data_IF_956439032387
#
_entry.id   IF_956439032387
#
_cell.length_a   1.000
_cell.length_b   1.000
_cell.length_c   1.000
_cell.angle_alpha   90.00
_cell.angle_beta   90.00
_cell.angle_gamma   90.00
#
_symmetry.space_group_name_H-M   'P 1'
#
loop_
_entity.id
_entity.type
_entity.pdbx_description
1 polymer ?
#
# COMPACT_ATOMS: atom_id res chain seq x y z
N UNK A 1 7.19 5.37 -11.76
CA UNK A 1 6.95 5.47 -10.10
C UNK A 1 5.70 4.08 -9.91
N UNK A 2 5.61 3.01 -9.25
CA UNK A 2 4.86 1.93 -9.66
C UNK A 2 4.34 2.07 -7.92
N UNK A 3 3.07 1.36 -7.91
CA UNK A 3 2.05 1.05 -7.15
C UNK A 3 1.90 -0.07 -6.60
N UNK A 4 2.48 -0.75 -5.96
CA UNK A 4 1.89 -2.21 -5.55
C UNK A 4 1.05 -2.49 -4.36
N UNK A 5 -0.15 -3.21 -4.95
CA UNK A 5 -0.86 -4.11 -3.89
C UNK A 5 -0.25 -5.37 -3.35
N UNK A 6 0.26 -4.91 -2.02
CA UNK A 6 0.90 -6.16 -1.33
C UNK A 6 -0.03 -7.23 -0.63
N UNK A 7 -0.31 -7.99 -0.37
CA UNK A 7 -1.20 -9.01 0.22
C UNK A 7 -0.48 -10.40 0.49
N UNK A 8 -0.78 -10.70 1.61
CA UNK A 8 0.02 -11.91 2.61
C UNK A 8 -1.14 -12.93 1.84
N UNK A 9 -2.00 -12.59 1.31
CA UNK A 9 -2.71 -14.18 0.64
C UNK A 9 -3.79 -13.35 -0.97
N UNK A 10 -3.11 -13.35 -1.99
CA UNK A 10 -3.96 -12.85 -2.80
C UNK A 10 -5.25 -13.80 -3.21
N UNK A 11 -6.01 -13.03 -3.41
CA UNK A 11 -7.65 -13.21 -3.04
C UNK A 11 -8.61 -12.51 -3.74
N UNK A 12 -9.98 -12.77 -3.83
CA UNK A 12 -10.70 -12.24 -4.85
C UNK A 12 -10.74 -10.25 -4.29
N UNK A 13 -10.78 -10.12 -2.93
CA UNK A 13 -10.46 -8.90 -2.43
C UNK A 13 -9.73 -8.23 -3.07
N UNK A 14 -7.90 -8.57 -2.99
CA UNK A 14 -6.85 -8.21 -3.48
C UNK A 14 -7.29 -7.82 -5.08
N UNK A 15 -7.47 -8.30 -6.02
CA UNK A 15 -8.09 -8.29 -7.27
C UNK A 15 -9.40 -7.20 -7.57
N UNK A 16 -10.06 -7.47 -6.57
CA UNK A 16 -10.88 -6.36 -6.51
C UNK A 16 -10.52 -5.13 -6.50
N UNK A 17 -10.20 -5.07 -5.64
CA UNK A 17 -8.88 -3.61 -5.38
C UNK A 17 -8.19 -3.08 -6.61
N UNK A 18 -7.55 -4.29 -6.79
CA UNK A 18 -6.81 -3.95 -8.22
C UNK A 18 -7.73 -3.24 -9.32
N UNK A 19 -8.80 -4.04 -9.92
CA UNK A 19 -9.73 -3.37 -10.64
C UNK A 19 -10.40 -2.19 -10.25
N UNK A 20 -10.42 -1.91 -8.96
CA UNK A 20 -11.27 -0.19 -8.64
C UNK A 20 -9.96 0.36 -8.49
N UNK A 21 -8.38 0.07 -8.43
CA UNK A 21 -7.50 1.65 -8.37
C UNK A 21 -7.08 1.63 -10.15
N UNK A 22 -7.20 0.64 -10.88
CA UNK A 22 -7.08 0.60 -12.15
C UNK A 22 -7.95 1.56 -13.24
N UNK A 23 -9.37 1.78 -12.11
CA UNK A 23 -10.41 2.54 -12.79
C UNK A 23 -10.32 4.04 -12.40
N UNK A 24 -9.00 3.79 -11.58
CA UNK A 24 -9.02 5.66 -11.56
C UNK A 24 -8.59 6.35 -12.63
N UNK A 25 -8.87 7.52 -12.79
CA UNK A 25 -8.48 8.45 -13.88
C UNK A 25 -6.92 9.40 -13.81
N UNK A 26 -6.92 9.26 -11.89
CA UNK A 26 -5.93 9.69 -11.47
C UNK A 26 -5.14 9.26 -10.88
N UNK A 27 -4.83 7.84 -11.43
CA UNK A 27 -3.88 6.85 -11.22
C UNK A 27 -2.44 7.21 -12.09
N UNK A 28 -2.68 7.28 -13.58
CA UNK A 28 -1.80 7.55 -14.14
C UNK A 28 -0.88 9.04 -14.48
N UNK A 29 -1.28 9.95 -13.65
CA UNK A 29 -0.81 11.17 -13.52
C UNK A 29 0.17 11.23 -12.37
N UNK A 30 -0.02 10.02 -11.52
CA UNK A 30 0.79 9.51 -10.39
C UNK A 30 1.82 8.67 -10.68
N UNK A 31 1.36 7.30 -11.35
CA UNK A 31 1.93 6.12 -11.60
C UNK A 31 2.06 5.67 -12.66
N UNK A 32 3.14 4.80 -12.94
CA UNK A 32 3.29 4.20 -14.62
C UNK A 32 2.59 2.78 -14.11
N UNK A 33 2.50 2.06 -13.41
CA UNK A 33 2.68 0.39 -13.04
C UNK A 33 1.87 0.47 -11.84
N UNK A 34 0.48 -0.35 -11.87
CA UNK A 34 -0.16 -0.99 -10.96
C UNK A 34 -0.48 -2.57 -10.85
N UNK A 35 0.13 -3.22 -9.76
CA UNK A 35 -0.03 -4.86 -10.04
C UNK A 35 -0.24 -5.31 -8.33
N UNK A 36 -0.48 -6.71 -8.47
CA UNK A 36 -0.64 -7.05 -6.81
C UNK A 36 1.15 -8.09 -7.03
N UNK A 37 1.62 -7.95 -5.73
CA UNK A 37 2.14 -8.65 -5.20
C UNK A 37 2.44 -9.33 -4.12
N UNK A 38 2.33 -11.23 -3.90
CA UNK A 38 2.42 -11.42 -2.59
C UNK A 38 3.33 -11.02 -1.86
N UNK A 39 2.72 -11.13 -0.37
CA UNK A 39 4.41 -10.31 0.76
C UNK A 39 5.38 -11.35 0.62
N UNK A 40 5.47 -12.26 0.80
CA UNK A 40 7.00 -13.47 0.07
C UNK A 40 7.57 -13.25 -0.65
N UNK A 41 6.93 -12.73 -1.99
CA UNK A 41 7.40 -12.54 -3.56
C UNK A 41 8.29 -10.78 -3.12
N UNK A 42 7.63 -9.95 -2.28
CA UNK A 42 7.53 -8.73 -2.62
C UNK A 42 9.15 -8.25 -2.32
N UNK A 43 9.57 -7.29 -3.25
CA UNK A 43 10.75 -6.81 -3.23
C UNK A 43 10.72 -5.51 -3.68
N UNK A 44 10.04 -4.17 -3.00
CA UNK A 44 10.38 -3.07 -3.08
C UNK A 44 11.10 -2.41 -4.29
N UNK A 45 10.48 -1.85 -5.19
CA UNK A 45 11.73 -0.66 -5.72
C UNK A 45 12.34 0.51 -4.81
N UNK A 46 13.61 1.24 -5.09
CA UNK A 46 13.24 2.25 -4.87
C UNK A 46 12.09 3.89 -5.23
N UNK A 47 11.90 3.23 -6.38
CA UNK A 47 10.86 4.17 -7.37
C UNK A 47 9.29 3.48 -6.83
N UNK A 48 9.39 2.66 -5.68
CA UNK A 48 7.73 2.41 -5.44
C UNK A 48 7.23 2.69 -4.45
N UNK A 49 5.93 2.75 -4.53
CA UNK A 49 5.00 3.20 -3.01
C UNK A 49 4.46 1.80 -2.92
N UNK A 50 3.80 1.28 -2.48
CA UNK A 50 2.62 0.01 -1.80
C UNK A 50 1.49 0.25 -0.74
N UNK A 51 0.28 -0.09 -1.12
CA UNK A 51 -0.84 -0.70 -0.24
C UNK A 51 -0.25 -1.81 0.20
N UNK A 52 -0.33 -1.58 1.53
CA UNK A 52 -0.04 -3.29 2.85
C UNK A 52 -1.81 -3.33 2.71
N UNK A 53 -2.00 -4.81 1.86
CA UNK A 53 -3.41 -5.28 2.35
C UNK A 53 -3.28 -6.48 3.10
N UNK A 54 -3.79 -6.26 3.48
CA UNK A 54 -4.56 -7.24 4.88
C UNK A 54 -6.11 -7.41 4.44
N UNK A 55 -6.22 -8.70 3.87
CA UNK A 55 -7.59 -9.66 3.68
C UNK A 55 -7.82 -10.74 4.27
N UNK A 56 -6.75 -11.10 5.38
CA UNK A 56 -7.03 -12.26 5.57
C UNK A 56 -7.50 -12.14 7.27
N UNK A 57 -7.32 -13.21 8.15
CA UNK A 57 -7.57 -13.21 9.33
C UNK A 57 -6.83 -13.22 9.99
N UNK A 58 -5.33 -13.35 9.27
CA UNK A 58 -4.52 -13.82 10.26
C UNK A 58 -3.65 -12.51 10.04
N UNK A 59 -2.84 -11.87 11.27
CA UNK A 59 -1.83 -11.10 11.25
C UNK A 59 -1.17 -10.41 10.06
N UNK A 60 -0.56 -9.20 10.55
CA UNK A 60 -0.02 -9.17 9.59
C UNK A 60 1.80 -9.49 9.64
N UNK A 61 2.38 -9.84 8.59
CA UNK A 61 3.60 -10.52 8.49
C UNK A 61 5.02 -9.92 8.14
N UNK A 62 6.09 -10.04 8.44
CA UNK A 62 7.27 -8.99 8.61
C UNK A 62 7.05 -10.17 7.17
N UNK A 63 7.63 -8.64 5.72
CA UNK A 63 7.45 -8.93 4.80
C UNK A 63 9.17 -9.53 4.23
N UNK A 64 9.90 -9.35 5.35
CA UNK A 64 11.32 -9.62 5.14
C UNK A 64 12.17 -8.78 4.56
N UNK A 65 11.66 -7.31 4.32
CA UNK A 65 11.83 -6.61 3.30
C UNK A 65 13.20 -5.44 4.59
N UNK A 66 14.83 -5.56 3.69
CA UNK A 66 15.46 -4.76 4.19
C UNK A 66 15.14 -3.26 3.63
N UNK A 67 15.08 -2.22 4.74
CA UNK A 67 15.13 -1.09 4.10
C UNK A 67 16.81 -0.49 3.60
N UNK A 68 16.54 0.54 2.62
CA UNK A 68 18.29 0.38 2.24
C UNK A 68 18.66 1.45 3.01
N UNK A 69 20.05 1.10 3.14
CA UNK A 69 20.68 1.62 4.29
C UNK A 69 21.19 2.81 4.04
N UNK A 70 21.00 3.57 2.66
CA UNK A 70 20.71 5.18 2.55
C UNK A 70 19.67 5.75 2.51
N UNK A 71 18.55 5.21 2.75
CA UNK A 71 16.79 5.46 2.98
C UNK A 71 17.00 6.47 3.60
N UNK A 72 17.21 7.34 3.95
CA UNK A 72 16.56 8.90 4.71
C UNK A 72 14.79 8.82 5.03
N UNK A 73 14.24 8.29 3.61
CA UNK A 73 12.77 8.11 4.02
C UNK A 73 12.23 6.83 3.76
N UNK A 74 11.58 6.07 4.43
CA UNK A 74 11.06 4.81 4.30
C UNK A 74 10.29 4.81 3.25
N UNK A 75 10.24 3.39 3.00
CA UNK A 75 9.52 3.13 1.48
C UNK A 75 7.91 3.69 1.92
N UNK A 76 7.17 4.85 1.03
CA UNK A 76 6.05 5.01 1.49
C UNK A 76 4.79 3.87 1.13
N UNK A 77 3.86 3.65 2.13
CA UNK A 77 2.95 2.60 2.44
C UNK A 77 1.51 3.03 3.10
N UNK A 78 0.43 2.81 2.25
CA UNK A 78 -0.71 2.75 2.63
C UNK A 78 -1.44 1.73 3.62
N UNK A 79 -1.64 1.12 4.80
CA UNK A 79 -2.17 0.45 5.37
C UNK A 79 -3.25 0.31 4.93
N UNK A 80 -4.11 -0.65 4.38
CA UNK A 80 -5.34 -1.37 3.81
C UNK A 80 -5.98 -2.79 4.49
N UNK A 81 -6.81 -2.51 5.87
CA UNK A 81 -7.39 -4.26 6.11
C UNK A 81 -9.09 -3.92 5.57
N UNK A 82 -9.66 -5.22 5.23
CA UNK A 82 -10.68 -5.80 4.21
C UNK A 82 -11.02 -7.11 5.55
N UNK A 83 -12.04 -6.21 6.09
CA UNK A 83 -12.35 -7.02 7.37
C UNK A 83 -13.63 -8.17 6.34
N UNK A 84 -13.76 -9.92 6.43
CA UNK A 84 -14.67 -10.72 6.27
C UNK A 84 -15.68 -11.20 7.84
N UNK A 85 -16.37 -10.52 7.48
CA UNK A 85 -17.33 -10.67 8.46
C UNK A 85 -17.59 -11.12 10.02
N UNK A 86 -16.37 -11.52 10.80
CA UNK A 86 -16.60 -11.41 12.01
C UNK A 86 -15.01 -10.35 12.48
N UNK A 87 -15.79 -9.30 13.13
CA UNK A 87 -16.04 -8.13 13.59
C UNK A 87 -15.00 -8.53 14.98
N UNK A 88 -14.89 -9.60 15.52
CA UNK A 88 -14.49 -9.48 16.94
C UNK A 88 -12.60 -9.85 16.79
N UNK A 89 -12.54 -10.72 15.47
CA UNK A 89 -10.93 -10.82 15.12
C UNK A 89 -10.42 -9.42 15.57
N UNK A 90 -9.55 -9.55 16.43
CA UNK A 90 -8.08 -7.81 16.10
C UNK A 90 -7.60 -8.74 15.21
N UNK A 91 -7.57 -8.06 14.72
CA UNK A 91 -6.96 -8.83 13.14
C UNK A 91 -5.88 -7.35 13.53
N UNK A 92 -4.47 -7.50 13.43
CA UNK A 92 -3.37 -6.24 13.97
C UNK A 92 -2.76 -6.02 12.17
N UNK A 93 -3.04 -5.16 11.72
CA UNK A 93 -2.06 -4.72 10.69
C UNK A 93 -0.53 -4.41 10.78
N UNK A 94 0.16 -4.16 10.03
CA UNK A 94 1.59 -3.38 10.08
C UNK A 94 2.07 -2.65 11.30
N UNK A 95 3.32 -3.06 11.37
CA UNK A 95 3.85 -1.91 12.80
C UNK A 95 3.89 -0.52 12.15
N UNK A 96 3.15 -0.11 12.63
CA UNK A 96 3.42 1.77 12.36
C UNK A 96 4.74 2.61 12.57
N UNK A 97 5.25 1.61 13.74
CA UNK A 97 6.65 2.42 14.10
C UNK A 97 7.87 1.86 13.15
N UNK A 98 7.32 0.73 12.40
CA UNK A 98 8.68 0.05 11.54
C UNK A 98 9.49 1.01 10.79
N UNK A 99 10.64 1.47 11.18
CA UNK A 99 11.16 2.74 10.00
C UNK A 99 11.44 2.02 8.78
N UNK A 100 11.06 0.84 8.47
CA UNK A 100 11.60 0.60 6.80
C UNK A 100 10.49 1.12 5.59
N UNK A 101 8.95 1.39 6.62
CA UNK A 101 8.12 2.22 6.14
C UNK A 101 7.38 3.70 6.72
N UNK A 102 7.17 4.15 5.74
CA UNK A 102 6.48 5.77 5.72
C UNK A 102 4.98 5.61 5.60
N UNK A 103 4.36 5.47 6.56
CA UNK A 103 2.91 5.47 7.06
C UNK A 103 2.14 6.45 6.79
N UNK A 104 1.75 6.67 4.96
CA UNK A 104 0.73 8.01 4.98
C UNK A 104 -0.65 7.95 5.45
N UNK A 105 -1.00 6.66 6.40
CA UNK A 105 -1.82 6.66 6.95
C UNK A 105 -2.29 5.50 8.37
N UNK A 106 -3.13 6.17 9.15
CA UNK A 106 -3.21 4.87 10.31
C UNK A 106 -3.79 3.81 9.48
N UNK A 107 -4.35 3.96 8.84
CA UNK A 107 -5.33 2.41 8.16
C UNK A 107 -6.44 2.57 8.01
N UNK A 108 -7.01 2.29 6.56
CA UNK A 108 -7.97 2.47 6.04
C UNK A 108 -8.92 1.07 6.57
N UNK A 109 -9.83 0.93 6.75
CA UNK A 109 -10.72 -0.28 7.04
C UNK A 109 -11.81 -0.34 6.26
N UNK A 110 -12.30 -1.38 5.30
CA UNK A 110 -13.04 -2.04 4.81
C UNK A 110 -13.90 -2.99 4.82
N UNK A 111 -15.20 -3.59 4.63
CA UNK A 111 -16.11 -4.47 4.75
C UNK A 111 -15.53 -5.02 3.69
N UNK A 112 -15.18 -6.80 3.37
CA UNK A 112 -15.77 -7.31 2.00
C UNK A 112 -16.73 -7.12 0.96
N UNK A 113 -17.87 -6.69 1.33
CA UNK A 113 -18.78 -6.32 0.83
C UNK A 113 -19.11 -5.15 0.16
N UNK A 114 -17.89 -4.42 0.54
CA UNK A 114 -17.67 -3.00 0.19
C UNK A 114 -17.20 -2.80 -1.43
N UNK A 115 -16.13 -4.21 -1.57
CA UNK A 115 -15.40 -4.00 -2.84
C UNK A 115 -16.51 -4.83 -4.17
N UNK A 116 -17.82 -5.21 -3.60
CA UNK A 116 -18.60 -5.42 -4.67
C UNK A 116 -19.64 -4.80 -4.80
N UNK A 117 -20.29 -3.87 -4.17
CA UNK A 117 -20.76 -2.56 -4.36
C UNK A 117 -20.15 -1.47 -4.85
N UNK A 118 -20.64 -1.12 -6.23
CA UNK A 118 -20.13 0.04 -6.74
C UNK A 118 -20.23 1.43 -6.64
N UNK A 119 -21.13 1.96 -5.28
CA UNK A 119 -21.18 2.91 -5.09
C UNK A 119 -20.08 2.98 -3.50
N UNK A 120 -19.87 2.14 -2.63
CA UNK A 120 -18.92 1.85 -1.90
C UNK A 120 -17.29 2.23 -2.39
N UNK A 121 -17.53 0.91 -3.98
CA UNK A 121 -16.06 1.00 -4.25
C UNK A 121 -15.49 2.45 -5.43
N UNK A 122 -16.67 3.29 -5.27
CA UNK A 122 -16.23 4.88 -5.71
C UNK A 122 -15.81 5.69 -4.50
N UNK A 123 -16.73 5.48 -3.59
CA UNK A 123 -16.24 5.85 -2.15
C UNK A 123 -14.94 5.63 -1.44
N UNK A 124 -14.27 4.76 -1.92
CA UNK A 124 -12.96 3.96 -1.93
C UNK A 124 -11.56 4.35 -3.17
N UNK A 125 -12.15 4.39 -4.24
CA UNK A 125 -11.30 4.84 -4.96
C UNK A 125 -10.98 6.49 -4.76
N UNK A 126 -12.10 7.35 -4.55
CA UNK A 126 -11.93 8.79 -3.74
C UNK A 126 -10.70 8.43 -3.15
N UNK A 127 -10.87 8.12 -1.89
CA UNK A 127 -10.12 7.83 -0.76
C UNK A 127 -8.55 7.31 -1.13
N UNK A 128 -8.56 6.46 -2.04
CA UNK A 128 -7.78 6.12 -2.07
C UNK A 128 -6.31 7.08 -3.22
N UNK A 129 -7.24 7.49 -4.03
CA UNK A 129 -7.09 8.68 -4.99
C UNK A 129 -6.33 9.90 -3.97
N UNK A 130 -6.70 10.36 -2.90
CA UNK A 130 -6.58 11.10 -1.74
C UNK A 130 -5.36 11.41 -1.41
N UNK A 131 -4.45 10.29 -1.21
CA UNK A 131 -3.23 10.00 -0.94
C UNK A 131 -1.92 9.67 -2.33
N UNK A 132 -2.44 9.62 -3.51
CA UNK A 132 -1.91 9.61 -4.48
C UNK A 132 -0.90 10.54 -4.59
N UNK A 133 -1.01 11.76 -4.30
CA UNK A 133 0.02 12.87 -4.54
C UNK A 133 0.75 13.14 -3.19
N UNK A 134 0.29 12.27 -2.51
CA UNK A 134 1.47 12.16 -1.16
C UNK A 134 2.75 10.83 -1.26
N UNK A 135 1.82 9.63 -1.66
CA UNK A 135 2.81 8.89 -2.04
C UNK A 135 3.72 8.65 -3.09
N UNK A 136 3.04 9.52 -4.44
CA UNK A 136 4.04 10.03 -5.59
C UNK A 136 5.18 11.40 -5.13
N UNK A 137 4.88 12.21 -4.24
CA UNK A 137 5.88 13.44 -3.32
C UNK A 137 7.03 12.22 -2.58
N UNK A 138 6.48 10.97 -1.72
CA UNK A 138 7.38 10.49 -0.87
C UNK A 138 8.49 9.33 -1.28
N UNK A 139 7.75 8.56 -2.81
CA UNK A 139 8.70 8.71 -3.81
C UNK A 139 9.80 9.06 -4.24
N UNK A 140 9.72 10.19 -4.71
CA UNK A 140 10.03 11.78 -5.29
C UNK A 140 11.12 11.86 -4.10
N UNK A 141 11.03 12.11 -3.24
CA UNK A 141 11.69 12.46 -2.32
C UNK A 141 12.80 11.12 -1.64
N UNK A 142 12.04 9.86 -1.71
CA UNK A 142 13.26 8.82 -1.28
C UNK A 142 14.06 8.58 -2.31
N UNK A 143 13.50 9.07 -3.70
CA UNK A 143 14.61 8.63 -5.03
C UNK A 143 15.51 10.00 -4.70
N UNK A 144 15.60 10.80 -4.17
CA UNK A 144 17.18 12.48 -3.70
C UNK A 144 18.15 11.91 -3.16
N UNK A 145 18.65 11.12 -3.67
CA UNK A 145 19.97 11.05 -3.04
C UNK A 145 20.40 11.78 -2.49
N UNK A 146 20.71 11.58 -0.93
CA UNK A 146 21.77 13.10 0.07
C UNK A 146 23.18 12.95 -1.10
N UNK A 147 22.98 14.49 -1.01
CA UNK A 147 24.18 14.84 -2.33
C UNK A 147 25.24 14.42 -0.84
N UNK A 148 26.02 13.37 -0.74
CA UNK A 148 26.92 13.61 0.58
C UNK A 148 27.79 14.00 -0.49
N UNK A 149 27.80 15.41 0.02
CA UNK A 149 29.39 15.80 0.39
C UNK A 149 30.65 14.96 0.66
N UNK A 150 31.39 14.70 0.12
CA UNK A 150 32.79 14.37 0.20
C UNK A 150 33.26 15.58 0.81
N UNK A 151 34.05 14.83 2.03
CA UNK A 151 35.00 15.28 3.06
C UNK A 151 36.42 14.10 3.57
#
# INVERSE_FOLDING_TARGET
>A
MNLSVVSQHVSGASEGLLAILRSSREYGDHFANIGITPLAEWQPAKAEAAILLNDGNTPWQDAGFLGGEDDTIGLPVLPLLIRKGDRELAICGPDVRDPRFYFVSNGIVLEESDLANPASSRVLLRKLESYFPLLSRLIMLRQRKPAATLN
#
